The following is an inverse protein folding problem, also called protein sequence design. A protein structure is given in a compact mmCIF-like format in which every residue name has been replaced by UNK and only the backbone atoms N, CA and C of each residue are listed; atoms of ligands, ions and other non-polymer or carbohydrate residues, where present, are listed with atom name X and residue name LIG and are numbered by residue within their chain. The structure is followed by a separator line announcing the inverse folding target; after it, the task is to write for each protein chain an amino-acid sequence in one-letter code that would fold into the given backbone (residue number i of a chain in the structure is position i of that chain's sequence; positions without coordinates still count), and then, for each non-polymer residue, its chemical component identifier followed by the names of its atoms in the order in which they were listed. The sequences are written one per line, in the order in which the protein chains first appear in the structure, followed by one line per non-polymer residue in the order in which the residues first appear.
data_IF_420386529588
#
_entry.id   IF_420386529588
#
_cell.length_a   1.000
_cell.length_b   1.000
_cell.length_c   1.000
_cell.angle_alpha   90.00
_cell.angle_beta   90.00
_cell.angle_gamma   90.00
#
_symmetry.space_group_name_H-M   'P 1'
#
loop_
_entity.id
_entity.type
_entity.pdbx_description
1 polymer ?
#
# COMPACT_ATOMS: atom_id res chain seq x y z
N UNK A 1 -7.79 13.88 3.53
CA UNK A 1 -7.59 12.35 2.89
C UNK A 1 -7.48 12.33 1.90
N UNK A 2 -6.73 11.16 0.96
CA UNK A 2 -6.26 11.13 0.00
C UNK A 2 -7.54 10.04 -1.01
N UNK A 3 -7.67 10.64 -2.08
CA UNK A 3 -8.57 9.77 -2.48
C UNK A 3 -7.83 8.37 -3.04
N UNK A 4 -8.89 7.29 -3.26
CA UNK A 4 -8.12 5.99 -3.92
C UNK A 4 -8.70 6.02 -5.32
N UNK A 5 -9.47 7.28 -5.75
CA UNK A 5 -10.00 6.95 -7.10
C UNK A 5 -11.31 5.89 -8.08
N UNK A 6 -11.51 5.49 -6.54
CA UNK A 6 -13.13 4.48 -6.76
C UNK A 6 -13.71 5.13 -5.29
N UNK A 7 -14.86 5.22 -5.99
CA UNK A 7 -16.67 5.90 -5.19
C UNK A 7 -16.59 5.01 -3.94
N UNK A 8 -16.66 4.02 -3.85
CA UNK A 8 -16.93 2.84 -3.05
C UNK A 8 -15.84 2.94 -2.17
N UNK A 9 -14.43 2.57 -3.00
CA UNK A 9 -13.40 2.00 -2.19
C UNK A 9 -13.38 3.60 -0.96
N UNK A 10 -13.36 5.23 -1.70
CA UNK A 10 -13.01 5.94 -0.43
C UNK A 10 -14.56 6.36 -0.01
N UNK A 11 -15.59 5.59 0.00
CA UNK A 11 -16.75 5.15 1.05
C UNK A 11 -16.20 4.22 2.31
N UNK A 12 -15.77 3.30 1.87
CA UNK A 12 -15.53 2.44 2.62
C UNK A 12 -14.61 2.89 3.51
N UNK A 13 -13.35 3.83 3.11
CA UNK A 13 -12.87 4.07 4.08
C UNK A 13 -12.73 5.52 4.53
N UNK A 14 -13.65 6.26 4.39
CA UNK A 14 -14.34 7.45 4.91
C UNK A 14 -14.05 8.89 4.43
N UNK A 15 -13.34 8.51 3.23
CA UNK A 15 -12.88 9.77 2.47
C UNK A 15 -11.36 9.15 1.63
N UNK A 16 -10.86 8.08 1.62
CA UNK A 16 -9.84 7.85 1.53
C UNK A 16 -8.73 7.30 2.06
N UNK A 17 -7.92 7.34 1.89
CA UNK A 17 -6.68 7.35 2.85
C UNK A 17 -6.22 8.57 3.99
N UNK A 18 -6.22 7.96 4.74
CA UNK A 18 -6.10 8.74 5.98
C UNK A 18 -4.57 9.51 5.97
N UNK A 19 -3.96 10.78 6.52
CA UNK A 19 -3.00 11.17 6.92
C UNK A 19 -2.42 10.92 8.30
N UNK A 20 -1.45 10.80 8.30
CA UNK A 20 -1.00 10.63 9.90
C UNK A 20 -1.01 9.36 10.11
N UNK A 21 -1.16 8.20 9.73
CA UNK A 21 -1.36 6.93 9.97
C UNK A 21 -1.08 5.90 8.65
N UNK A 22 -0.61 4.40 9.38
CA UNK A 22 -0.12 3.90 8.48
C UNK A 22 -1.18 2.74 8.49
N UNK A 23 -1.71 2.58 6.59
CA UNK A 23 -2.60 1.84 6.04
C UNK A 23 -2.19 0.70 5.83
N UNK A 24 -2.62 -0.88 6.33
CA UNK A 24 -2.30 -1.72 5.90
C UNK A 24 -2.94 -2.34 4.78
N UNK A 25 -2.28 -2.37 3.02
CA UNK A 25 -2.71 -3.28 2.32
C UNK A 25 -2.45 -4.71 1.97
N UNK A 26 -3.51 -5.73 2.02
CA UNK A 26 -2.94 -7.09 2.20
C UNK A 26 -3.54 -8.09 1.50
N UNK A 27 -2.78 -8.91 0.68
CA UNK A 27 -3.79 -9.91 -0.32
C UNK A 27 -2.93 -10.63 -0.94
N UNK A 28 -3.14 -11.77 -1.26
CA UNK A 28 -2.47 -12.40 -2.38
C UNK A 28 -1.88 -11.36 -3.58
N UNK A 29 -1.31 -12.19 -4.57
CA UNK A 29 -0.54 -11.80 -5.51
C UNK A 29 -1.98 -11.74 -6.50
N UNK A 30 -1.71 -10.08 -7.63
CA UNK A 30 -2.64 -9.99 -8.45
C UNK A 30 -4.07 -9.40 -7.79
N UNK A 31 -4.05 -9.38 -6.71
CA UNK A 31 -5.40 -8.59 -6.15
C UNK A 31 -5.74 -7.37 -6.40
N UNK A 32 -4.49 -6.44 -6.90
CA UNK A 32 -4.52 -5.15 -6.61
C UNK A 32 -4.41 -4.16 -5.76
N UNK A 33 -3.53 -4.31 -4.88
CA UNK A 33 -2.30 -3.75 -4.13
C UNK A 33 -2.02 -2.87 -4.47
N UNK A 34 -0.92 -3.00 -5.50
CA UNK A 34 0.33 -2.30 -6.35
C UNK A 34 -0.44 -1.20 -7.12
N UNK A 35 -1.61 -1.49 -7.90
CA UNK A 35 -2.88 -0.81 -8.33
C UNK A 35 -3.53 0.11 -7.86
N UNK A 36 -3.90 -0.33 -6.64
CA UNK A 36 -4.63 0.70 -5.85
C UNK A 36 -3.67 1.63 -5.29
N UNK A 37 -2.65 1.56 -4.73
CA UNK A 37 -1.20 2.61 -4.53
C UNK A 37 -0.75 3.68 -5.46
N UNK A 38 -0.46 2.86 -6.92
CA UNK A 38 0.25 3.57 -7.91
C UNK A 38 -1.28 4.22 -8.48
N UNK A 39 -2.36 4.15 -8.40
CA UNK A 39 -3.50 5.15 -8.82
C UNK A 39 -3.82 6.04 -7.98
N UNK A 40 -3.58 5.93 -6.39
CA UNK A 40 -3.55 6.86 -5.37
C UNK A 40 -2.77 8.16 -5.50
N UNK A 41 -1.76 7.26 -5.77
CA UNK A 41 -0.36 7.94 -5.80
C UNK A 41 -0.32 9.16 -7.24
N UNK A 42 -0.91 8.25 -8.48
CA UNK A 42 -1.30 9.79 -9.85
C UNK A 42 -2.30 10.25 -9.53
N UNK A 43 -2.85 10.40 -8.67
CA UNK A 43 -4.52 11.09 -8.71
C UNK A 43 -4.01 11.99 -7.73
N UNK A 44 -2.91 12.00 -6.95
CA UNK A 44 -2.58 13.02 -5.73
C UNK A 44 -2.20 14.22 -5.94
N UNK A 45 -1.98 13.85 -7.31
CA UNK A 45 -1.27 15.14 -8.24
C UNK A 45 -0.06 15.84 -7.90
N UNK A 46 0.91 15.14 -6.94
CA UNK A 46 1.85 14.96 -6.27
C UNK A 46 3.06 14.27 -6.20
N UNK A 47 4.15 14.07 -5.42
CA UNK A 47 5.38 13.72 -5.22
C UNK A 47 4.90 12.48 -4.47
N UNK A 48 5.15 11.44 -4.73
CA UNK A 48 5.37 10.43 -4.01
C UNK A 48 6.84 9.19 -3.70
N UNK A 49 6.83 9.06 -3.19
CA UNK A 49 7.66 7.76 -2.76
C UNK A 49 7.72 6.75 -2.12
N UNK A 50 7.96 5.73 -3.04
CA UNK A 50 7.37 4.32 -3.83
C UNK A 50 9.14 3.76 -3.18
N UNK A 51 9.07 2.70 -2.43
CA UNK A 51 10.03 1.86 -1.59
C UNK A 51 9.45 0.46 -2.57
N UNK A 52 10.06 0.10 -3.49
CA UNK A 52 9.56 -1.35 -4.21
C UNK A 52 10.84 -2.38 -3.63
N UNK A 53 10.39 -3.58 -2.85
CA UNK A 53 11.07 -4.87 -2.13
C UNK A 53 10.99 -5.44 -3.18
N UNK A 54 10.28 -5.99 -4.04
CA UNK A 54 9.05 -7.44 -4.40
C UNK A 54 9.78 -6.99 -6.24
N UNK A 55 9.81 -5.51 -6.95
CA UNK A 55 10.02 -5.44 -8.02
C UNK A 55 8.15 -5.65 -8.54
N UNK A 56 7.81 -5.09 -7.66
CA UNK A 56 5.93 -4.88 -8.34
C UNK A 56 5.84 -4.06 -8.93
N UNK A 57 6.25 -2.69 -9.18
CA UNK A 57 6.08 -1.31 -9.65
C UNK A 57 6.40 -1.43 -11.24
N UNK A 58 5.41 -1.37 -11.89
CA UNK A 58 5.69 -0.80 -13.32
C UNK A 58 5.42 0.47 -14.02
N UNK A 59 6.60 0.93 -14.11
CA UNK A 59 6.60 2.34 -15.03
C UNK A 59 5.36 2.43 -16.44
N UNK A 60 5.45 1.22 -17.13
CA UNK A 60 4.59 0.88 -18.23
C UNK A 60 2.96 1.34 -17.55
N UNK A 61 2.68 0.07 -16.60
CA UNK A 61 1.14 0.20 -15.81
C UNK A 61 0.83 1.86 -15.55
N UNK A 62 1.91 2.03 -14.99
CA UNK A 62 1.77 3.76 -14.47
C UNK A 62 0.92 4.54 -15.36
N UNK A 63 1.90 4.74 -16.43
CA UNK A 63 1.83 5.64 -17.82
C UNK A 63 0.36 4.98 -18.81
N UNK A 64 0.27 3.66 -18.72
CA UNK A 64 -1.32 3.31 -19.00
C UNK A 64 -2.38 3.76 -18.11
N UNK A 65 -2.43 3.75 -17.02
CA UNK A 65 -3.27 4.16 -16.22
C UNK A 65 -3.47 5.62 -16.02
N UNK A 66 -2.12 6.59 -16.28
CA UNK A 66 -2.75 8.13 -16.44
C UNK A 66 -2.96 8.50 -18.01
N UNK A 67 -2.46 7.49 -18.87
CA UNK A 67 -3.43 8.21 -20.44
C UNK A 67 -4.69 7.91 -20.61
N UNK A 68 -4.81 6.91 -19.64
CA UNK A 68 -6.65 5.85 -19.75
C UNK A 68 -7.39 6.61 -18.44
N UNK A 69 -6.73 8.00 -17.92
CA UNK A 69 -7.37 9.42 -17.41
C UNK A 69 -7.54 10.25 -17.86
N UNK A 70 -6.34 10.98 -19.07
CA UNK A 70 -6.00 11.80 -19.88
C UNK A 70 -5.23 12.98 -19.24
N UNK A 71 -4.42 12.13 -18.33
CA UNK A 71 -3.41 12.96 -18.03
C UNK A 71 -1.77 12.73 -18.59
N UNK A 72 -1.07 13.41 -18.39
CA UNK A 72 0.61 13.69 -19.03
C UNK A 72 1.04 11.85 -18.25
N UNK A 73 1.31 11.23 -19.16
CA UNK A 73 1.88 10.19 -18.26
C UNK A 73 3.48 10.22 -17.73
N UNK A 74 4.61 11.28 -18.08
CA UNK A 74 5.79 12.04 -18.44
C UNK A 74 5.83 12.50 -17.16
N UNK A 75 4.75 13.59 -16.83
CA UNK A 75 4.68 14.00 -15.39
C UNK A 75 4.06 12.99 -14.66
N UNK A 76 3.52 12.22 -14.40
CA UNK A 76 2.84 10.86 -13.53
C UNK A 76 3.89 10.18 -13.03
N UNK A 77 4.48 9.99 -13.96
CA UNK A 77 6.07 9.26 -14.06
C UNK A 77 7.15 9.74 -13.33
N UNK A 78 7.30 11.47 -13.30
CA UNK A 78 8.37 11.93 -13.16
C UNK A 78 8.06 12.38 -11.40
N UNK A 79 6.82 12.06 -10.98
CA UNK A 79 6.27 12.64 -9.45
C UNK A 79 6.68 11.22 -8.65
N UNK A 80 6.72 9.85 -9.37
CA UNK A 80 7.17 9.23 -8.65
C UNK A 80 8.73 8.79 -8.24
N UNK A 81 9.16 8.94 -7.05
CA UNK A 81 10.33 8.79 -6.59
C UNK A 81 10.71 7.42 -6.13
N UNK A 82 11.29 6.46 -6.89
CA UNK A 82 11.20 5.27 -6.77
C UNK A 82 12.75 5.01 -5.81
N UNK A 83 12.33 3.56 -4.71
CA UNK A 83 13.67 3.46 -4.00
C UNK A 83 13.19 2.03 -4.23
N UNK A 84 14.59 0.77 -4.56
CA UNK A 84 14.47 -0.35 -4.93
C UNK A 84 15.99 -1.03 -3.81
N UNK A 85 15.43 -1.87 -2.63
CA UNK A 85 16.28 -2.16 -1.84
C UNK A 85 16.34 -3.34 -2.20
N UNK A 86 17.68 -3.88 -2.59
CA UNK A 86 18.36 -5.48 -2.54
C UNK A 86 18.16 -6.14 -1.48
N UNK A 87 17.68 -5.54 -0.45
CA UNK A 87 17.90 -6.58 1.48
C UNK A 87 17.00 -5.96 2.20
N UNK A 88 17.16 -6.37 3.31
CA UNK A 88 16.44 -5.80 4.23
C UNK A 88 17.10 -4.86 5.07
N UNK A 89 18.71 -4.77 5.05
CA UNK A 89 19.21 -3.65 5.72
C UNK A 89 19.67 -2.62 4.42
N UNK A 90 19.20 -2.57 4.13
CA UNK A 90 18.99 -1.55 2.78
C UNK A 90 17.34 -0.79 2.63
N UNK A 91 17.06 -1.80 3.10
CA UNK A 91 15.07 -1.25 2.91
C UNK A 91 15.30 -0.55 4.30
N UNK A 92 15.86 -0.51 5.30
CA UNK A 92 16.22 0.25 6.56
C UNK A 92 16.71 1.28 6.58
N UNK A 93 17.86 0.92 5.85
CA UNK A 93 18.98 2.42 5.58
C UNK A 93 18.04 3.50 4.34
N UNK A 94 16.88 3.39 3.35
CA UNK A 94 16.01 3.68 2.44
C UNK A 94 14.79 4.42 3.78
N UNK A 95 14.45 3.63 4.33
CA UNK A 95 13.12 3.85 5.10
C UNK A 95 13.35 5.03 6.25
N UNK A 96 14.60 4.86 6.71
CA UNK A 96 15.52 5.93 7.23
C UNK A 96 15.93 6.89 6.79
N UNK A 97 16.29 6.91 5.46
CA UNK A 97 16.79 8.60 4.67
C UNK A 97 15.46 8.77 4.29
N UNK A 98 14.27 8.18 3.74
CA UNK A 98 12.86 8.84 3.74
C UNK A 98 12.90 10.34 5.03
N UNK A 99 13.22 9.98 5.94
CA UNK A 99 13.03 11.50 6.72
C UNK A 99 13.66 12.68 6.38
N UNK A 100 14.67 12.93 5.64
CA UNK A 100 15.32 13.81 5.10
C UNK A 100 14.51 14.21 3.32
N UNK A 101 14.29 13.04 3.11
CA UNK A 101 13.49 13.33 1.76
C UNK A 101 12.24 13.57 1.54
N UNK A 102 11.51 13.11 2.51
CA UNK A 102 10.15 13.42 2.36
C UNK A 102 10.04 14.88 3.18
N UNK A 103 9.40 15.36 2.07
CA UNK A 103 9.38 17.46 2.47
C UNK A 103 7.64 17.36 2.27
N UNK A 104 7.11 18.57 2.29
CA UNK A 104 6.07 19.45 1.79
C UNK A 104 5.31 19.03 0.10
N UNK A 105 6.45 18.64 -0.47
CA UNK A 105 6.07 18.09 -1.98
C UNK A 105 5.57 17.03 -2.23
N UNK A 106 5.25 15.94 -1.30
CA UNK A 106 5.21 14.54 -1.26
C UNK A 106 3.72 14.68 -0.55
N UNK A 107 2.93 14.03 -1.31
CA UNK A 107 1.53 12.98 -0.86
C UNK A 107 1.03 11.66 0.01
N UNK A 108 2.53 11.32 -0.56
CA UNK A 108 1.64 9.65 -0.72
C UNK A 108 3.14 8.85 0.22
N UNK A 109 3.72 8.29 0.97
CA UNK A 109 4.61 6.79 0.80
C UNK A 109 4.09 5.61 0.72
N UNK A 110 4.81 5.03 -0.07
CA UNK A 110 4.56 3.75 -0.74
C UNK A 110 5.67 2.62 0.31
N UNK A 111 5.47 1.34 0.74
CA UNK A 111 5.97 0.12 0.84
C UNK A 111 5.74 -1.05 0.38
N UNK A 112 6.26 -1.32 -0.73
CA UNK A 112 5.81 -2.26 -1.66
C UNK A 112 6.81 -3.87 -1.77
N UNK A 113 6.82 -4.60 -0.68
CA UNK A 113 6.08 -4.99 0.63
C UNK A 113 7.15 -4.80 1.57
N UNK A 114 6.36 -4.59 2.92
CA UNK A 114 7.12 -4.73 4.15
C UNK A 114 7.89 -5.45 4.56
N UNK A 115 7.56 -6.96 3.74
CA UNK A 115 7.92 -7.64 4.47
C UNK A 115 8.94 -8.95 3.41
N UNK A 116 8.79 -8.71 2.32
CA UNK A 116 9.40 -9.24 1.23
C UNK A 116 11.00 -9.87 1.39
N UNK A 117 11.58 -9.26 2.25
CA UNK A 117 12.68 -9.98 2.85
C UNK A 117 12.84 -10.51 4.16
N UNK A 118 11.72 -10.30 4.88
CA UNK A 118 10.84 -11.30 6.15
C UNK A 118 11.13 -13.09 5.50
N UNK A 119 10.99 -13.12 4.67
CA UNK A 119 10.80 -14.53 4.29
C UNK A 119 12.02 -15.05 3.84
N UNK A 120 12.68 -14.52 3.47
CA UNK A 120 14.23 -15.36 3.47
C UNK A 120 15.08 -15.59 4.31
N UNK A 121 15.05 -15.14 5.49
CA UNK A 121 15.77 -15.03 6.25
C UNK A 121 15.84 -15.83 8.13
N UNK A 122 16.87 -17.03 8.28
CA UNK A 122 16.74 -17.93 9.28
C UNK A 122 16.17 -16.73 10.61
N UNK A 123 16.89 -15.57 10.88
CA UNK A 123 17.00 -14.95 12.07
C UNK A 123 15.21 -14.30 12.28
N UNK A 124 14.57 -14.66 12.40
CA UNK A 124 12.63 -14.17 11.91
C UNK A 124 12.27 -13.24 13.47
N UNK A 125 13.55 -13.21 14.86
CA UNK A 125 13.09 -12.57 16.19
C UNK A 125 13.65 -11.37 15.91
N UNK A 126 15.04 -10.74 15.35
CA UNK A 126 15.39 -9.59 15.07
C UNK A 126 14.89 -8.91 13.77
N UNK A 127 14.70 -9.81 13.08
CA UNK A 127 13.51 -8.78 11.93
C UNK A 127 12.47 -8.08 12.23
N UNK A 128 11.94 -9.06 13.51
CA UNK A 128 9.94 -8.26 14.22
C UNK A 128 10.73 -7.11 14.73
N UNK A 129 11.97 -7.25 15.66
CA UNK A 129 12.22 -5.80 16.06
C UNK A 129 12.67 -4.45 15.09
N UNK A 130 13.23 -4.77 13.94
CA UNK A 130 13.77 -4.12 13.05
C UNK A 130 12.87 -3.17 12.18
N UNK A 131 11.94 -4.33 12.07
CA UNK A 131 10.47 -3.99 11.65
C UNK A 131 9.24 -2.99 12.01
N UNK A 132 9.03 -3.17 13.47
CA UNK A 132 8.74 -2.44 14.59
C UNK A 132 9.45 -0.95 14.58
N UNK A 133 10.85 -0.99 14.10
CA UNK A 133 11.38 0.62 13.99
C UNK A 133 11.07 1.30 13.03
N UNK A 134 11.25 0.07 11.72
CA UNK A 134 10.84 0.88 10.24
C UNK A 134 9.37 1.41 10.37
N UNK A 135 8.60 0.64 10.61
CA UNK A 135 7.14 1.16 10.87
C UNK A 135 7.01 2.49 12.02
N UNK A 136 7.93 2.79 12.75
CA UNK A 136 8.06 3.87 13.77
C UNK A 136 8.08 5.15 12.67
N UNK A 137 9.63 4.88 11.98
CA UNK A 137 9.92 5.89 10.95
C UNK A 137 8.69 6.23 10.28
N UNK A 138 8.30 5.27 9.62
CA UNK A 138 6.74 5.29 8.75
C UNK A 138 5.67 6.58 9.52
N UNK A 139 5.70 6.10 10.60
CA UNK A 139 4.54 6.32 11.34
C UNK A 139 5.02 8.12 11.78
N UNK A 140 6.84 8.24 12.01
CA UNK A 140 6.93 9.17 12.25
C UNK A 140 6.68 10.45 11.23
N UNK A 141 6.84 9.44 9.87
CA UNK A 141 6.65 10.99 8.67
C UNK A 141 4.97 10.96 8.25
N UNK A 142 4.49 9.82 8.60
CA UNK A 142 3.01 10.34 8.40
C UNK A 142 2.76 11.84 8.57
N UNK A 143 3.02 11.46 10.14
CA UNK A 143 2.49 12.47 11.13
C UNK A 143 3.27 13.78 11.18
N UNK A 144 4.47 13.82 10.90
CA UNK A 144 5.23 14.88 10.33
C UNK A 144 5.05 15.45 9.25
N UNK A 145 4.57 15.03 7.90
CA UNK A 145 4.25 15.54 6.73
C UNK A 145 2.58 15.54 6.97
N UNK A 146 1.93 15.20 7.21
CA UNK A 146 0.40 14.94 7.65
C UNK A 146 0.11 14.47 6.45
N UNK A 147 0.37 13.47 5.61
CA UNK A 147 0.68 12.44 4.82
C UNK A 147 0.02 11.44 5.42
N UNK A 148 -0.57 10.19 4.42
CA UNK A 148 -1.06 8.79 4.14
C UNK A 148 0.17 8.22 3.74
N UNK A 149 0.76 7.23 4.87
CA UNK A 149 1.72 5.78 4.47
C UNK A 149 1.24 4.62 4.07
N UNK A 150 1.50 3.83 2.84
CA UNK A 150 0.64 2.62 2.58
C UNK A 150 1.78 1.44 2.91
N UNK A 151 1.21 0.28 3.43
CA UNK A 151 2.15 -0.81 4.07
C UNK A 151 1.54 -1.66 3.16
N UNK A 152 2.45 -1.92 2.11
CA UNK A 152 1.71 -3.19 1.30
C UNK A 152 2.30 -4.35 1.26
N UNK A 153 1.55 -5.78 2.00
CA UNK A 153 1.84 -6.99 2.19
C UNK A 153 1.21 -8.00 1.61
N UNK A 154 2.07 -9.08 1.84
CA UNK A 154 1.73 -10.09 0.98
C UNK A 154 0.66 -11.35 1.92
N UNK A 155 0.07 -12.04 2.08
CA UNK A 155 -0.60 -13.46 2.14
C UNK A 155 0.74 -14.62 2.52
N UNK A 156 0.11 -14.94 4.03
CA UNK A 156 0.99 -16.53 4.03
C UNK A 156 -0.47 -17.13 4.70
N UNK A 157 -0.13 -18.53 4.36
CA UNK A 157 -0.86 -19.63 4.56
C UNK A 157 -0.53 -19.84 6.20
N UNK A 158 -0.93 -19.86 7.41
CA UNK A 158 -0.63 -20.88 7.96
C UNK A 158 -1.66 -22.36 8.19
N UNK A 159 -0.39 -23.00 8.19
CA UNK A 159 -0.93 -23.90 7.97
C UNK A 159 -1.54 -25.18 9.53
N UNK A 160 -0.84 -23.97 10.63
CA UNK A 160 -1.19 -24.45 11.95
C UNK A 160 -2.80 -24.01 12.56
N UNK A 161 -3.33 -23.32 11.23
CA UNK A 161 -4.68 -22.59 12.06
C UNK A 161 -5.83 -22.78 10.73
N UNK A 162 -5.02 -22.97 9.61
CA UNK A 162 -5.80 -23.84 8.59
C UNK A 162 -6.38 -22.47 7.66
N UNK A 163 -5.70 -20.94 8.16
CA UNK A 163 -6.48 -19.72 7.43
C UNK A 163 -5.28 -19.19 6.86
N UNK A 164 -5.63 -18.36 5.96
CA UNK A 164 -4.80 -17.25 5.13
C UNK A 164 -4.20 -15.86 6.35
N UNK A 165 -3.22 -15.81 6.31
CA UNK A 165 -2.98 -14.54 7.19
C UNK A 165 -2.40 -13.21 7.15
N UNK A 166 -2.24 -11.96 7.09
CA UNK A 166 -1.10 -11.46 6.97
C UNK A 166 0.55 -11.51 7.30
N UNK A 167 1.26 -11.90 6.79
CA UNK A 167 2.85 -11.92 7.25
C UNK A 167 2.89 -10.36 8.48
N UNK A 168 3.02 -11.05 9.65
CA UNK A 168 3.90 -10.59 11.00
C UNK A 168 2.98 -9.38 11.27
N UNK A 169 1.79 -10.05 11.42
CA UNK A 169 0.23 -9.90 12.19
C UNK A 169 -0.08 -9.14 12.82
N UNK A 170 0.71 -9.46 13.77
CA UNK A 170 0.58 -9.01 15.36
C UNK A 170 1.77 -7.43 15.70
N UNK A 171 2.67 -7.24 14.72
CA UNK A 171 3.00 -6.02 14.25
C UNK A 171 2.76 -5.15 13.97
N UNK A 172 2.66 -5.70 12.70
CA UNK A 172 1.93 -4.90 11.84
C UNK A 172 0.65 -4.07 12.40
N UNK A 173 -0.26 -5.21 12.87
CA UNK A 173 -2.08 -4.57 13.55
C UNK A 173 -1.39 -3.63 14.60
N UNK A 174 -0.39 -3.66 15.51
CA UNK A 174 -0.48 -2.81 16.17
C UNK A 174 0.32 -1.20 15.83
N UNK A 175 0.72 -1.33 14.69
CA UNK A 175 1.12 0.07 13.85
C UNK A 175 0.02 0.63 13.18
N UNK A 176 -0.66 -0.43 12.23
CA UNK A 176 -1.46 -0.07 11.18
C UNK A 176 -2.74 0.59 12.31
N UNK A 177 -3.03 1.12 11.71
CA UNK A 177 -4.75 1.57 12.25
C UNK A 177 -5.42 1.61 11.21
N UNK A 178 -5.31 0.98 10.01
CA UNK A 178 -6.52 0.94 9.30
C UNK A 178 -5.65 -0.21 8.51
N UNK A 179 -6.40 -1.01 8.21
CA UNK A 179 -6.47 -2.47 7.39
C UNK A 179 -7.06 -3.01 6.46
N UNK A 180 -7.06 -2.83 5.64
CA UNK A 180 -7.75 -3.42 4.20
C UNK A 180 -6.69 -4.92 3.52
N UNK A 181 -7.98 -5.36 3.52
CA UNK A 181 -7.37 -6.69 2.84
C UNK A 181 -8.02 -6.91 1.54
N UNK A 182 -7.46 -7.31 0.69
CA UNK A 182 -7.92 -7.22 -1.07
C UNK A 182 -7.65 -9.04 -1.50
N UNK A 183 -8.94 -9.14 -1.75
CA UNK A 183 -9.20 -10.81 -2.54
C UNK A 183 -9.80 -10.78 -4.03
N UNK A 184 -9.70 -11.80 -4.89
CA UNK A 184 -9.68 -12.03 -6.08
C UNK A 184 -11.25 -12.66 -6.17
N UNK A 185 -11.95 -12.54 -7.14
CA UNK A 185 -12.94 -13.43 -7.07
C UNK A 185 -12.87 -13.77 -8.86
N UNK A 186 -14.15 -15.31 -8.71
CA UNK A 186 -13.72 -16.31 -9.92
C UNK A 186 -13.85 -15.11 -11.05
N UNK A 187 -14.65 -14.06 -11.27
CA UNK A 187 -14.69 -13.21 -12.21
C UNK A 187 -13.38 -12.48 -12.59
N UNK A 188 -13.05 -12.62 -13.81
CA UNK A 188 -11.81 -11.88 -14.31
C UNK A 188 -11.57 -10.02 -13.88
N UNK A 189 -10.71 -9.74 -13.57
CA UNK A 189 -10.80 -8.46 -12.44
C UNK A 189 -11.11 -8.09 -11.43
N UNK A 190 -12.40 -8.78 -11.03
CA UNK A 190 -13.16 -8.60 -10.13
C UNK A 190 -12.66 -8.80 -8.71
N UNK A 191 -12.62 -8.35 -8.03
CA UNK A 191 -12.19 -8.06 -6.31
C UNK A 191 -12.64 -7.68 -5.75
N UNK A 192 -12.25 -8.05 -4.38
CA UNK A 192 -13.15 -7.37 -3.05
C UNK A 192 -12.24 -6.75 -2.16
N UNK A 193 -12.83 -5.39 -1.25
CA UNK A 193 -12.22 -5.01 -0.78
C UNK A 193 -13.08 -5.14 0.53
N UNK A 194 -12.05 -5.67 1.74
CA UNK A 194 -12.96 -6.07 2.88
C UNK A 194 -12.28 -5.25 4.21
N UNK A 195 -12.64 -4.24 4.56
CA UNK A 195 -12.48 -3.24 6.04
C UNK A 195 -12.08 -4.22 7.00
N UNK A 196 -11.05 -4.70 7.59
CA UNK A 196 -10.44 -5.16 8.48
C UNK A 196 -10.30 -4.65 9.85
N UNK A 197 -9.95 -3.88 9.86
CA UNK A 197 -9.75 -2.75 10.38
C UNK A 197 -9.54 -1.22 10.60
N UNK A 198 -10.74 -0.24 10.82
CA UNK A 198 -10.48 1.21 10.97
C UNK A 198 -10.82 2.13 12.33
N UNK A 199 -9.96 2.78 12.44
CA UNK A 199 -10.37 3.94 13.40
C UNK A 199 -11.86 4.29 13.74
N UNK A 200 -12.42 4.29 12.91
CA UNK A 200 -13.80 4.90 13.05
C UNK A 200 -14.71 4.35 12.00
N UNK A 201 -15.05 3.64 11.42
CA UNK A 201 -15.86 2.77 10.36
C UNK A 201 -16.08 1.45 10.84
N UNK A 202 -17.04 1.10 10.34
CA UNK A 202 -17.30 -0.28 10.61
C UNK A 202 -16.76 -1.35 9.92
N UNK A 203 -15.84 -1.85 10.95
CA UNK A 203 -14.84 -3.06 10.37
C UNK A 203 -15.64 -4.39 10.10
N UNK A 204 -14.93 -5.14 8.87
CA UNK A 204 -16.37 -6.36 8.24
C UNK A 204 -16.61 -5.81 7.26
N UNK A 205 -17.01 -4.59 6.78
CA UNK A 205 -17.19 -4.03 5.57
C UNK A 205 -16.87 -4.40 4.34
N UNK A 206 -17.83 -4.93 3.18
CA UNK A 206 -16.91 -5.25 2.16
C UNK A 206 -17.47 -4.28 0.95
N UNK A 207 -16.64 -3.77 -0.54
CA UNK A 207 -16.88 -3.45 -1.25
C UNK A 207 -16.26 -4.11 -2.41
N UNK A 208 -17.07 -4.09 -3.58
CA UNK A 208 -16.33 -4.81 -4.92
C UNK A 208 -16.10 -3.60 -5.78
N UNK A 209 -14.93 -3.69 -6.64
CA UNK A 209 -13.99 -3.28 -7.63
C UNK A 209 -13.64 -4.21 -8.52
N UNK A 210 -13.60 -3.36 -9.85
CA UNK A 210 -12.68 -4.20 -10.93
C UNK A 210 -11.01 -3.56 -11.41
N UNK A 211 -10.30 -4.16 -11.88
CA UNK A 211 -9.04 -3.76 -12.18
C UNK A 211 -9.12 -4.02 -13.92
N UNK A 212 -8.69 -2.28 -14.10
CA UNK A 212 -9.29 -2.67 -15.73
C UNK A 212 -7.67 -1.52 -16.23
N UNK A 213 -7.38 -1.25 -17.49
CA UNK A 213 -6.63 -0.19 -17.60
C UNK A 213 -6.55 1.18 -17.20
N UNK A 214 -7.48 1.52 -16.80
CA UNK A 214 -7.84 2.51 -16.02
C UNK A 214 -6.99 2.42 -14.47
N UNK A 215 -6.56 0.88 -13.90
CA UNK A 215 -6.56 0.63 -12.93
C UNK A 215 -7.73 0.30 -11.70
N UNK A 216 -8.21 0.83 -11.22
CA UNK A 216 -9.09 0.24 -9.62
C UNK A 216 -10.49 1.34 -10.42
N UNK A 217 -11.26 0.78 -10.25
CA UNK A 217 -12.95 0.86 -10.85
C UNK A 217 -14.06 0.28 -10.11
N UNK A 218 -15.33 1.15 -9.88
CA UNK A 218 -16.23 0.34 -9.54
C UNK A 218 -17.04 -0.62 -10.33
N UNK A 219 -17.56 -1.32 -9.71
CA UNK A 219 -18.31 -2.48 -10.64
C UNK A 219 -19.76 -1.62 -10.05
N UNK A 220 -20.66 -1.73 -11.94
CA UNK A 220 -21.56 -1.22 -12.12
C UNK A 220 -21.74 0.28 -12.60
N UNK A 221 -21.18 1.18 -12.68
CA UNK A 221 -21.11 2.55 -13.67
C UNK A 221 -20.63 1.62 -15.07
#
# INVERSE_FOLDING_TARGET
MLSTGSRKLDELLGGGFAPGVLTQIYGPYATGKTTLAVQTGILSGKKVAYVDTEGGFSPERLKQMAEARNLDPEEALSRFILFTPADFKEQRRIIGSLKKVVDDSFSLVVVDSITAHYRAEENRMGLLTDLSRQLQVLLWIARKQNIPVLVINQVHYDSRLERTRPVAEQTLGYRCKDILRLDKLPKPGLRLAILERHRFRPEGTMVYFRITEKGIEDVGE
#
